data_IF_245319976237
#
_entry.id   IF_245319976237
#
_cell.length_a   1.000
_cell.length_b   1.000
_cell.length_c   1.000
_cell.angle_alpha   90.00
_cell.angle_beta   90.00
_cell.angle_gamma   90.00
#
_symmetry.space_group_name_H-M   'P 1'
#
loop_
_entity.id
_entity.type
_entity.pdbx_description
1 polymer ?
#
# COMPACT_ATOMS: atom_id res chain seq x y z
N UNK A 1 -38.60 27.99 -75.64
CA UNK A 1 -37.55 28.80 -74.96
C UNK A 1 -38.04 28.94 -73.38
N UNK A 2 -37.70 28.73 -72.52
CA UNK A 2 -36.51 29.53 -71.48
C UNK A 2 -35.18 29.30 -70.70
N UNK A 3 -35.18 29.74 -70.48
CA UNK A 3 -33.18 29.98 -70.09
C UNK A 3 -33.07 28.91 -68.58
N UNK A 4 -32.62 28.25 -68.36
CA UNK A 4 -32.12 27.78 -66.87
C UNK A 4 -31.24 28.47 -66.24
N UNK A 5 -31.66 28.73 -65.03
CA UNK A 5 -30.61 29.45 -64.05
C UNK A 5 -29.93 28.82 -63.13
N UNK A 6 -29.08 29.56 -62.90
CA UNK A 6 -27.38 28.01 -62.56
C UNK A 6 -27.82 28.41 -61.13
N UNK A 7 -27.61 26.78 -60.68
CA UNK A 7 -27.44 26.54 -59.11
C UNK A 7 -26.12 27.21 -58.63
N UNK A 8 -26.48 27.86 -57.23
CA UNK A 8 -25.34 28.64 -56.41
C UNK A 8 -24.48 26.90 -56.15
N UNK A 9 -23.59 27.27 -55.78
CA UNK A 9 -23.00 25.87 -55.18
C UNK A 9 -22.57 26.48 -53.91
N UNK A 10 -22.97 25.50 -52.74
CA UNK A 10 -22.73 25.60 -51.29
C UNK A 10 -21.24 25.41 -50.94
N UNK A 11 -20.96 26.98 -50.19
CA UNK A 11 -20.11 27.08 -49.44
C UNK A 11 -19.84 26.10 -48.42
N UNK A 12 -18.91 25.10 -48.22
CA UNK A 12 -18.82 24.06 -47.05
C UNK A 12 -18.49 24.95 -45.92
N UNK A 13 -18.77 25.56 -44.95
CA UNK A 13 -18.26 25.63 -43.65
C UNK A 13 -17.15 25.01 -42.64
N UNK A 14 -16.16 25.68 -42.52
CA UNK A 14 -14.99 25.15 -41.70
C UNK A 14 -15.53 24.23 -40.30
N UNK A 15 -15.72 23.08 -40.28
CA UNK A 15 -16.31 22.38 -39.43
C UNK A 15 -14.95 22.73 -37.90
N UNK A 16 -15.26 23.46 -36.73
CA UNK A 16 -15.29 23.90 -35.82
C UNK A 16 -14.13 22.68 -35.31
N UNK A 17 -13.14 22.26 -35.06
CA UNK A 17 -11.99 21.62 -34.06
C UNK A 17 -12.62 21.81 -32.93
N UNK A 18 -13.21 21.03 -32.28
CA UNK A 18 -13.66 20.75 -31.09
C UNK A 18 -12.72 20.74 -30.01
N UNK A 19 -12.26 21.53 -29.46
CA UNK A 19 -10.76 21.36 -28.38
C UNK A 19 -11.11 20.59 -27.49
N UNK A 20 -10.43 19.52 -27.34
CA UNK A 20 -10.07 18.39 -26.57
C UNK A 20 -10.32 19.30 -25.24
N UNK A 21 -10.79 18.92 -24.03
CA UNK A 21 -11.08 19.20 -23.47
C UNK A 21 -9.53 19.16 -22.19
N UNK A 22 -9.86 20.26 -21.46
CA UNK A 22 -8.28 20.29 -21.26
C UNK A 22 -8.36 19.33 -19.98
N UNK A 23 -6.83 18.49 -20.04
CA UNK A 23 -6.57 17.55 -19.65
C UNK A 23 -6.88 18.62 -17.97
N UNK A 24 -7.37 17.10 -17.22
CA UNK A 24 -7.96 17.54 -15.70
C UNK A 24 -6.33 17.17 -15.06
N UNK A 25 -5.53 18.51 -14.71
CA UNK A 25 -4.80 18.05 -13.65
C UNK A 25 -5.21 17.37 -12.47
N UNK A 26 -4.35 16.23 -12.67
CA UNK A 26 -4.36 14.77 -11.20
C UNK A 26 -3.33 15.94 -9.95
N UNK A 27 -4.20 16.74 -9.56
CA UNK A 27 -3.43 17.44 -8.34
C UNK A 27 -3.12 16.64 -7.12
N UNK A 28 -1.68 16.25 -7.11
CA UNK A 28 -1.56 15.45 -5.96
C UNK A 28 -1.53 16.22 -4.43
N UNK A 29 -2.11 15.51 -3.97
CA UNK A 29 -2.53 15.79 -2.36
C UNK A 29 -1.76 15.32 -1.60
N UNK A 30 -0.09 15.92 -1.24
CA UNK A 30 0.70 16.13 0.01
C UNK A 30 -0.18 16.42 1.25
N UNK A 31 0.08 15.67 1.71
CA UNK A 31 -0.52 15.55 3.41
C UNK A 31 0.70 15.87 4.36
N UNK A 32 0.24 16.63 5.18
CA UNK A 32 1.25 16.42 6.78
C UNK A 32 1.22 15.99 7.35
N UNK A 33 2.57 14.89 8.34
CA UNK A 33 2.69 13.55 8.82
C UNK A 33 1.83 13.82 9.74
N UNK A 34 0.64 12.84 10.29
CA UNK A 34 -0.61 12.93 11.38
C UNK A 34 0.57 12.04 12.87
N UNK A 35 1.58 11.25 12.60
CA UNK A 35 1.34 10.34 13.48
C UNK A 35 3.26 10.66 13.83
N UNK A 36 3.81 10.36 15.06
CA UNK A 36 5.14 10.33 15.16
C UNK A 36 5.85 8.75 15.22
N UNK A 37 6.88 8.63 15.96
CA UNK A 37 7.80 7.36 16.06
C UNK A 37 6.66 6.91 17.56
N UNK A 38 7.05 7.92 18.32
CA UNK A 38 6.17 7.25 19.58
C UNK A 38 4.67 6.95 19.38
N UNK A 39 3.97 7.33 18.00
CA UNK A 39 2.85 6.73 17.77
C UNK A 39 2.88 4.94 17.60
N UNK A 40 4.19 4.65 16.64
CA UNK A 40 4.54 3.27 16.48
C UNK A 40 4.38 2.26 17.32
N UNK A 41 3.22 1.54 17.05
CA UNK A 41 3.45 -0.08 18.14
C UNK A 41 3.81 -0.54 17.47
N UNK A 42 4.90 -1.62 17.50
CA UNK A 42 5.51 -2.82 16.87
C UNK A 42 6.55 -3.26 17.59
N UNK A 43 6.75 -4.32 17.51
CA UNK A 43 7.59 -5.20 18.01
C UNK A 43 9.26 -4.88 18.12
N UNK A 44 9.97 -4.37 19.25
CA UNK A 44 11.37 -4.44 19.41
C UNK A 44 12.43 -4.61 18.16
N UNK A 45 12.84 -5.28 17.24
CA UNK A 45 12.83 -5.94 16.54
C UNK A 45 13.09 -4.61 15.04
N UNK A 46 11.32 -4.60 14.90
CA UNK A 46 11.01 -4.04 14.14
C UNK A 46 11.45 -2.43 14.10
N UNK A 47 11.35 -2.10 15.30
CA UNK A 47 11.49 -0.61 15.93
C UNK A 47 12.79 -0.30 15.66
N UNK A 48 13.67 -1.11 15.86
CA UNK A 48 15.44 -1.14 15.63
C UNK A 48 15.67 -1.17 14.12
N UNK A 49 15.03 -1.63 13.45
CA UNK A 49 15.03 -1.10 11.87
C UNK A 49 14.59 -0.41 11.52
N UNK A 50 13.50 0.04 11.73
CA UNK A 50 12.87 1.28 11.52
C UNK A 50 14.23 2.42 11.75
N UNK A 51 14.13 2.64 13.21
CA UNK A 51 15.69 3.69 13.64
C UNK A 51 17.16 3.54 13.28
N UNK A 52 17.22 2.25 12.79
CA UNK A 52 18.60 2.21 12.02
C UNK A 52 18.03 2.23 10.93
N UNK A 53 17.10 2.23 10.08
CA UNK A 53 17.24 2.73 8.65
C UNK A 53 17.44 4.43 8.63
N UNK A 54 15.98 5.20 9.35
CA UNK A 54 16.15 6.60 9.58
C UNK A 54 18.02 7.55 9.69
N UNK A 55 18.30 6.61 10.61
CA UNK A 55 20.12 6.31 11.19
C UNK A 55 20.89 7.34 10.11
N UNK A 56 20.40 5.51 9.66
CA UNK A 56 21.66 5.68 7.82
C UNK A 56 21.14 6.78 7.29
N UNK A 57 20.07 7.09 6.70
CA UNK A 57 19.86 8.25 5.86
C UNK A 57 20.48 9.80 6.59
N UNK A 58 20.42 9.77 7.74
CA UNK A 58 20.40 10.79 8.36
C UNK A 58 22.28 11.11 8.60
N UNK A 59 22.82 10.05 8.74
CA UNK A 59 24.14 10.04 9.00
C UNK A 59 25.03 9.56 7.24
N UNK A 60 24.57 9.59 6.73
CA UNK A 60 25.05 9.16 5.19
C UNK A 60 26.37 10.61 5.00
N UNK A 61 26.03 11.77 5.01
CA UNK A 61 27.42 12.59 5.38
C UNK A 61 28.32 11.92 6.41
N UNK A 62 28.04 11.50 7.43
CA UNK A 62 28.93 11.17 8.14
C UNK A 62 29.80 10.16 7.44
N UNK A 63 29.18 8.80 7.47
CA UNK A 63 29.62 7.99 6.09
C UNK A 63 30.52 8.10 5.00
N UNK A 64 30.10 8.90 4.41
CA UNK A 64 31.15 9.10 3.48
C UNK A 64 31.98 10.36 3.41
N UNK A 65 31.51 10.81 4.16
CA UNK A 65 32.71 12.43 4.08
C UNK A 65 33.62 11.83 5.26
N UNK A 66 33.41 11.52 6.50
CA UNK A 66 34.33 11.62 7.64
C UNK A 66 35.00 10.35 7.79
N UNK A 67 33.74 9.00 7.19
CA UNK A 67 34.64 7.53 7.23
C UNK A 67 34.95 7.58 6.03
N UNK A 68 35.08 8.01 5.21
CA UNK A 68 35.65 8.27 3.76
C UNK A 68 35.68 7.15 2.66
N UNK A 69 34.48 7.32 3.09
CA UNK A 69 34.23 5.86 2.19
C UNK A 69 33.26 6.64 0.76
N UNK A 70 33.88 7.62 0.67
CA UNK A 70 33.12 8.67 -1.13
C UNK A 70 34.43 7.92 -1.96
N UNK A 71 35.05 7.73 -1.18
CA UNK A 71 36.65 7.19 -2.06
C UNK A 71 36.54 6.01 -3.31
N UNK A 72 35.41 4.89 -2.37
CA UNK A 72 35.22 3.25 -2.69
C UNK A 72 33.56 3.34 -3.16
N UNK A 73 32.44 3.91 -2.50
CA UNK A 73 31.68 4.36 -2.74
C UNK A 73 30.90 5.47 -3.64
N UNK A 74 29.62 5.31 -4.75
CA UNK A 74 29.44 6.16 -5.11
C UNK A 74 28.09 6.50 -4.12
N UNK A 75 27.82 7.70 -3.54
CA UNK A 75 26.84 8.24 -2.53
C UNK A 75 25.48 8.03 -3.57
N UNK A 76 24.68 7.56 -2.52
CA UNK A 76 23.31 7.41 -3.08
C UNK A 76 22.33 8.27 -2.13
N UNK A 77 21.64 9.34 -3.08
CA UNK A 77 20.82 10.42 -2.70
C UNK A 77 19.48 9.49 -2.45
N UNK A 78 18.93 8.38 -2.95
CA UNK A 78 17.90 8.08 -2.74
C UNK A 78 18.32 6.69 -1.67
N UNK A 79 17.20 6.81 -1.43
CA UNK A 79 16.45 6.05 -0.28
C UNK A 79 15.36 5.31 -0.04
N UNK A 80 15.48 4.36 -0.24
CA UNK A 80 13.87 3.25 -0.70
C UNK A 80 13.69 2.32 0.34
N UNK A 81 12.71 2.16 1.06
CA UNK A 81 12.80 1.34 2.28
C UNK A 81 11.13 0.80 1.85
N UNK A 82 11.14 -0.69 1.81
CA UNK A 82 10.08 -1.41 1.20
C UNK A 82 9.54 -2.06 3.47
N UNK A 83 8.17 -1.54 3.75
CA UNK A 83 7.23 -2.34 4.82
C UNK A 83 6.63 -3.54 4.17
N UNK A 84 6.94 -4.65 4.82
CA UNK A 84 5.84 -5.90 4.25
C UNK A 84 5.33 -6.52 5.68
N UNK A 85 4.92 -6.84 5.26
CA UNK A 85 3.85 -7.83 6.43
C UNK A 85 2.21 -7.76 6.66
N UNK A 86 1.59 -8.49 7.16
CA UNK A 86 0.15 -8.54 7.14
C UNK A 86 -0.45 -7.71 7.42
N UNK A 87 -1.91 -7.70 6.69
CA UNK A 87 -2.15 -6.04 6.90
C UNK A 87 -2.66 -5.66 8.45
N UNK A 88 -2.91 -4.23 8.39
CA UNK A 88 -3.48 -4.06 10.02
C UNK A 88 -2.04 -3.91 10.89
N UNK A 89 -1.21 -4.09 10.81
CA UNK A 89 0.22 -4.00 11.64
C UNK A 89 1.06 -2.77 11.71
N UNK A 90 0.80 -1.54 10.91
CA UNK A 90 1.25 -0.25 11.47
C UNK A 90 1.76 0.49 9.96
N UNK A 91 1.86 -0.49 9.04
CA UNK A 91 3.00 0.15 7.88
C UNK A 91 2.42 1.47 7.62
N UNK A 92 1.42 1.52 7.58
CA UNK A 92 1.29 3.43 6.90
C UNK A 92 1.05 4.32 7.84
N UNK A 93 1.01 3.76 9.55
CA UNK A 93 1.24 4.67 10.56
C UNK A 93 2.72 4.73 10.59
N UNK A 94 3.58 3.37 10.48
CA UNK A 94 4.99 3.88 10.26
C UNK A 94 5.68 4.75 9.16
N UNK A 95 5.45 4.82 8.24
CA UNK A 95 5.65 5.70 6.81
C UNK A 95 5.16 7.33 7.15
N UNK A 96 4.09 7.65 7.98
CA UNK A 96 4.13 9.20 8.34
C UNK A 96 4.93 9.49 9.54
N UNK A 97 5.21 8.28 10.38
CA UNK A 97 6.42 8.68 11.31
C UNK A 97 7.44 9.11 10.70
N UNK A 98 7.85 8.33 9.76
CA UNK A 98 9.50 8.10 8.99
C UNK A 98 9.73 9.56 8.39
N UNK A 99 7.97 9.91 7.50
CA UNK A 99 7.95 11.35 7.04
C UNK A 99 8.37 11.97 8.00
N UNK A 100 7.63 12.14 9.38
CA UNK A 100 8.13 13.39 10.21
C UNK A 100 9.14 13.61 11.34
N UNK A 101 9.96 12.00 11.36
CA UNK A 101 11.40 12.44 11.46
C UNK A 101 11.99 13.10 10.54
N UNK A 102 12.02 12.97 9.66
CA UNK A 102 12.63 13.79 8.52
C UNK A 102 11.86 15.23 8.33
N UNK A 103 11.28 15.10 8.75
CA UNK A 103 10.74 16.76 9.18
C UNK A 103 9.89 17.08 7.51
N UNK A 104 9.51 16.13 6.71
CA UNK A 104 9.03 16.44 5.52
C UNK A 104 7.78 16.01 5.44
N UNK A 105 6.56 16.66 4.76
CA UNK A 105 5.40 16.15 4.28
C UNK A 105 5.63 15.06 3.52
N UNK A 106 4.08 13.90 3.52
CA UNK A 106 3.80 12.76 2.88
C UNK A 106 2.85 12.94 1.41
N UNK A 107 3.67 12.30 0.37
CA UNK A 107 2.46 12.24 -0.75
C UNK A 107 2.01 10.91 -0.50
N UNK A 108 0.72 10.32 -0.25
CA UNK A 108 0.44 9.42 -0.63
C UNK A 108 -0.11 8.67 -2.13
N UNK A 109 0.48 7.91 -2.25
CA UNK A 109 -0.13 7.50 -3.69
C UNK A 109 -0.26 5.95 -3.81
N UNK A 110 -1.20 5.84 -3.75
CA UNK A 110 -2.29 4.33 -4.22
C UNK A 110 -2.11 4.26 -6.05
N UNK A 111 -1.60 2.97 -5.95
CA UNK A 111 -1.46 2.14 -7.40
C UNK A 111 -2.92 2.44 -8.34
N UNK A 112 -3.79 2.04 -7.70
CA UNK A 112 -5.33 1.90 -8.32
C UNK A 112 -5.25 3.35 -8.81
N UNK A 113 -5.22 4.79 -8.15
CA UNK A 113 -5.66 6.07 -9.12
C UNK A 113 -4.48 6.15 -10.26
N UNK A 114 -3.18 5.62 -9.96
CA UNK A 114 -2.48 5.88 -11.19
C UNK A 114 -2.39 5.23 -12.44
N UNK A 115 -3.27 3.79 -12.18
CA UNK A 115 -4.11 2.90 -13.23
C UNK A 115 -4.75 3.97 -14.07
N UNK A 116 -4.60 4.01 -15.20
CA UNK A 116 -5.45 4.93 -16.08
C UNK A 116 -6.03 3.71 -17.36
N UNK A 117 -7.52 4.20 -17.42
CA UNK A 117 -8.09 3.09 -18.17
C UNK A 117 -7.59 3.24 -20.13
N UNK A 118 -6.64 4.19 -19.92
CA UNK A 118 -5.69 4.34 -21.49
C UNK A 118 -4.48 3.90 -21.75
N UNK A 119 -4.13 2.98 -22.77
CA UNK A 119 -2.74 2.32 -22.52
C UNK A 119 -1.61 3.07 -22.47
N UNK A 120 -0.53 3.19 -22.07
CA UNK A 120 0.27 4.22 -21.91
C UNK A 120 0.03 5.57 -21.08
N UNK A 121 -0.96 6.06 -20.43
CA UNK A 121 -1.05 7.19 -19.43
C UNK A 121 0.17 6.41 -18.06
N UNK A 122 -0.54 5.30 -17.84
CA UNK A 122 0.39 4.97 -16.38
C UNK A 122 1.73 5.43 -16.04
N UNK A 123 2.35 4.92 -17.19
CA UNK A 123 3.81 5.48 -16.62
C UNK A 123 4.27 7.02 -16.79
N UNK A 124 3.35 7.81 -17.49
CA UNK A 124 3.41 9.30 -17.41
C UNK A 124 2.84 9.82 -16.40
N UNK A 125 1.88 8.93 -15.68
CA UNK A 125 1.30 9.62 -14.43
C UNK A 125 2.66 9.49 -13.52
N UNK A 126 3.50 7.78 -13.23
CA UNK A 126 3.69 7.50 -12.27
C UNK A 126 5.11 8.94 -12.38
N UNK A 127 5.81 8.60 -13.40
CA UNK A 127 6.84 10.10 -13.89
C UNK A 127 6.33 11.19 -13.34
N UNK A 128 4.89 11.64 -13.61
CA UNK A 128 4.98 13.49 -12.60
C UNK A 128 4.35 13.25 -11.01
N UNK A 129 4.36 11.78 -11.07
CA UNK A 129 4.21 11.56 -8.96
C UNK A 129 5.63 11.97 -8.53
N UNK A 130 6.73 11.42 -9.37
CA UNK A 130 8.65 11.69 -8.57
C UNK A 130 8.96 12.82 -9.00
N UNK A 131 8.22 13.35 -10.10
CA UNK A 131 8.49 14.88 -10.61
C UNK A 131 8.26 15.77 -9.42
N UNK A 132 7.03 15.50 -8.83
CA UNK A 132 6.42 16.66 -8.28
C UNK A 132 6.93 16.22 -6.70
N UNK A 133 7.15 15.06 -6.34
CA UNK A 133 8.17 14.75 -5.42
C UNK A 133 9.26 15.53 -4.79
N UNK A 134 9.80 15.22 -6.03
CA UNK A 134 11.37 16.10 -6.68
C UNK A 134 10.85 17.31 -6.34
N UNK A 135 9.95 18.22 -6.88
CA UNK A 135 10.15 19.69 -6.94
C UNK A 135 9.45 19.84 -5.17
N UNK A 136 8.62 19.59 -4.30
CA UNK A 136 7.94 19.66 -2.89
C UNK A 136 8.61 19.12 -2.12
N UNK A 137 10.13 18.54 -2.39
CA UNK A 137 10.78 17.67 -1.24
C UNK A 137 10.23 16.56 -0.36
N UNK A 138 8.99 16.54 -0.84
CA UNK A 138 8.17 15.16 0.29
C UNK A 138 8.65 13.94 -0.04
N UNK A 139 8.30 12.99 1.53
CA UNK A 139 8.40 11.70 0.82
C UNK A 139 7.51 11.12 0.22
N UNK A 140 7.45 10.03 -1.07
CA UNK A 140 6.55 9.36 -1.48
C UNK A 140 6.19 8.12 -0.86
N UNK A 141 5.05 7.83 -0.51
CA UNK A 141 4.30 6.69 0.31
C UNK A 141 3.50 5.82 -0.74
N UNK A 142 4.05 4.76 -1.17
CA UNK A 142 3.06 3.61 -2.36
C UNK A 142 2.47 2.56 -1.15
N UNK A 143 1.34 2.99 -0.93
CA UNK A 143 0.33 1.81 0.17
C UNK A 143 0.06 0.82 -1.57
N UNK A 144 -0.32 -0.36 -0.93
CA UNK A 144 -0.55 -1.54 -2.00
C UNK A 144 0.32 -1.87 -3.31
N UNK A 145 1.69 -1.97 -2.94
CA UNK A 145 2.48 -1.47 -3.75
C UNK A 145 3.04 -3.15 -4.39
N UNK A 146 1.99 -3.97 -3.77
CA UNK A 146 2.04 -5.36 -4.20
C UNK A 146 1.61 -5.72 -6.14
N UNK A 147 1.32 -4.78 -6.72
CA UNK A 147 0.92 -4.93 -8.14
C UNK A 147 1.64 -4.62 -8.96
N UNK A 148 2.37 -3.37 -8.64
CA UNK A 148 3.85 -2.73 -8.97
C UNK A 148 5.25 -3.79 -8.88
N UNK A 149 5.52 -4.34 -7.56
CA UNK A 149 6.65 -4.28 -7.40
C UNK A 149 6.78 -6.21 -8.04
N UNK A 150 5.58 -6.66 -8.27
CA UNK A 150 5.71 -8.52 -8.29
C UNK A 150 6.74 -8.69 -9.52
N UNK A 151 6.83 -10.19 -9.61
CA UNK A 151 7.19 -10.38 -10.92
C UNK A 151 6.98 -10.59 -12.21
N UNK A 152 7.65 -9.89 -13.26
CA UNK A 152 6.86 -9.99 -14.51
C UNK A 152 6.03 -11.27 -14.75
N UNK A 153 4.95 -10.74 -15.44
CA UNK A 153 4.20 -11.94 -16.02
C UNK A 153 4.52 -12.49 -17.22
N UNK A 154 5.28 -13.69 -17.51
CA UNK A 154 6.17 -13.74 -18.62
C UNK A 154 4.97 -14.57 -19.78
N UNK A 155 3.99 -15.32 -19.21
CA UNK A 155 3.12 -15.60 -20.12
C UNK A 155 1.77 -14.42 -20.53
N UNK A 156 2.27 -13.20 -21.10
CA UNK A 156 1.67 -12.16 -21.57
C UNK A 156 0.33 -12.97 -22.58
N UNK A 157 -1.46 -12.75 -21.41
CA UNK A 157 -2.06 -13.42 -22.74
C UNK A 157 -3.20 -12.02 -22.67
N UNK A 158 -2.83 -11.05 -22.19
CA UNK A 158 -3.85 -10.05 -21.85
C UNK A 158 -2.89 -8.67 -22.64
N UNK A 159 -3.58 -7.20 -22.90
CA UNK A 159 -3.49 -5.89 -23.13
C UNK A 159 -2.68 -5.41 -21.74
N UNK A 160 -3.42 -5.48 -20.78
CA UNK A 160 -3.07 -5.50 -19.39
C UNK A 160 -1.78 -5.72 -18.60
N UNK A 161 -1.41 -7.16 -19.15
CA UNK A 161 0.18 -7.52 -18.31
C UNK A 161 0.80 -7.29 -18.73
N UNK A 162 0.85 -6.44 -20.74
CA UNK A 162 1.56 -5.81 -21.29
C UNK A 162 2.18 -4.12 -20.73
N UNK A 163 0.90 -4.11 -20.31
CA UNK A 163 0.93 -2.23 -19.73
C UNK A 163 1.72 -2.41 -18.00
N UNK A 164 1.19 -3.36 -17.40
CA UNK A 164 1.92 -3.40 -16.25
C UNK A 164 2.93 -3.92 -16.12
N UNK A 165 3.70 -4.21 -17.25
CA UNK A 165 5.17 -4.69 -17.78
C UNK A 165 6.28 -3.67 -17.84
N UNK A 166 5.41 -3.18 -18.46
CA UNK A 166 5.58 -1.07 -19.27
C UNK A 166 6.17 -0.28 -18.22
N UNK A 167 4.66 -0.18 -17.18
CA UNK A 167 5.17 0.35 -15.93
C UNK A 167 6.24 0.06 -14.88
N UNK A 168 6.33 -0.99 -14.98
CA UNK A 168 7.34 -1.31 -14.06
C UNK A 168 8.39 -1.23 -14.61
N UNK A 169 8.81 -1.44 -15.88
CA UNK A 169 9.92 -1.21 -16.58
C UNK A 169 10.41 0.63 -16.29
N UNK A 170 9.76 1.54 -16.51
CA UNK A 170 9.66 2.80 -16.20
C UNK A 170 9.39 3.00 -15.12
N UNK A 171 9.17 2.68 -13.84
CA UNK A 171 9.35 2.57 -12.92
C UNK A 171 10.86 2.28 -11.70
N UNK A 172 11.19 1.11 -12.99
CA UNK A 172 12.91 0.73 -12.69
C UNK A 172 13.97 2.07 -13.05
N UNK A 173 13.14 2.39 -13.94
CA UNK A 173 14.25 3.43 -14.78
C UNK A 173 14.15 4.82 -13.98
N UNK A 174 13.02 5.35 -13.24
CA UNK A 174 12.54 6.13 -12.49
C UNK A 174 13.83 5.42 -11.11
N UNK A 175 13.72 4.79 -10.48
CA UNK A 175 14.52 4.78 -9.13
C UNK A 175 15.23 4.52 -9.68
N UNK A 176 16.20 4.84 -10.46
CA UNK A 176 17.78 4.87 -10.95
C UNK A 176 18.13 6.35 -11.12
N UNK A 177 17.51 7.15 -11.25
CA UNK A 177 17.84 8.27 -11.19
C UNK A 177 17.25 9.19 -9.63
N UNK A 178 15.93 8.81 -9.15
CA UNK A 178 15.25 9.54 -8.12
C UNK A 178 16.13 9.57 -6.82
N UNK A 179 16.39 11.11 -6.63
CA UNK A 179 17.11 11.42 -5.62
C UNK A 179 16.00 11.85 -4.35
N UNK A 180 15.80 10.80 -3.26
CA UNK A 180 14.72 11.33 -2.41
C UNK A 180 14.43 10.17 -1.04
N UNK A 181 12.93 10.08 -0.84
CA UNK A 181 12.78 9.26 0.44
C UNK A 181 11.75 8.73 -0.38
N UNK A 182 11.33 7.42 -0.59
CA UNK A 182 10.44 6.61 -1.22
C UNK A 182 10.25 5.21 -0.05
N UNK A 183 9.40 5.03 0.27
CA UNK A 183 8.49 3.86 0.83
C UNK A 183 7.32 3.15 0.35
N UNK A 184 7.71 1.84 0.26
CA UNK A 184 6.56 0.67 -0.51
C UNK A 184 5.58 0.15 1.01
N UNK A 185 4.37 -0.41 0.40
CA UNK A 185 3.97 -0.55 1.81
C UNK A 185 3.39 -1.90 1.07
N UNK A 186 3.60 -3.21 1.41
CA UNK A 186 3.26 -4.62 0.47
C UNK A 186 2.80 -5.13 1.98
N UNK A 187 1.63 -5.98 1.06
CA UNK A 187 1.17 -7.12 2.20
C UNK A 187 2.48 -8.43 2.06
N UNK A 188 2.72 -9.22 0.79
CA UNK A 188 3.56 -10.02 0.61
C UNK A 188 4.49 -9.77 0.12
N UNK A 189 6.48 -10.54 0.59
CA UNK A 189 7.41 -10.06 0.09
C UNK A 189 7.85 -11.18 -1.42
N UNK A 190 6.84 -12.32 -1.30
CA UNK A 190 7.78 -13.68 -1.45
C UNK A 190 7.50 -14.01 -3.21
N UNK A 191 6.96 -12.76 -3.94
CA UNK A 191 6.75 -12.41 -5.69
C UNK A 191 7.59 -11.20 -5.89
N UNK A 192 8.92 -11.06 -5.45
CA UNK A 192 9.19 -9.48 -6.08
C UNK A 192 9.87 -9.82 -7.08
N UNK A 193 9.99 -8.81 -7.77
CA UNK A 193 11.34 -8.41 -9.27
C UNK A 193 12.39 -8.47 -8.25
N UNK A 194 13.17 -9.05 -8.92
CA UNK A 194 15.07 -9.34 -7.95
C UNK A 194 15.42 -7.75 -8.50
N UNK A 195 15.21 -7.01 -9.17
CA UNK A 195 15.27 -5.85 -10.17
C UNK A 195 14.96 -4.64 -8.68
N UNK A 196 13.98 -4.84 -8.23
CA UNK A 196 13.75 -4.03 -7.08
C UNK A 196 13.90 -3.95 -5.91
N UNK A 197 14.37 -5.17 -5.72
CA UNK A 197 15.09 -5.83 -4.47
C UNK A 197 16.06 -5.86 -4.44
N UNK A 198 17.12 -4.96 -5.63
CA UNK A 198 18.63 -4.94 -5.61
C UNK A 198 18.60 -2.97 -5.14
N UNK A 199 17.34 -2.42 -5.38
CA UNK A 199 17.44 -0.76 -5.09
C UNK A 199 16.42 -0.61 -3.84
N UNK A 200 15.94 -1.59 -3.28
CA UNK A 200 15.92 -1.01 -1.77
C UNK A 200 16.80 -1.59 -0.95
N UNK A 201 16.83 0.14 0.00
CA UNK A 201 18.11 0.06 1.08
C UNK A 201 17.81 -1.22 1.95
N UNK A 202 16.38 -1.01 2.26
CA UNK A 202 16.05 -1.91 3.52
C UNK A 202 14.75 -2.21 3.68
N UNK A 203 14.11 -3.51 3.51
CA UNK A 203 13.10 -4.27 3.81
C UNK A 203 13.08 -4.39 5.45
N UNK A 204 11.58 -4.17 5.72
CA UNK A 204 11.17 -3.93 7.07
C UNK A 204 10.03 -4.83 7.68
N UNK A 205 10.47 -6.00 8.23
CA UNK A 205 8.68 -7.03 8.28
C UNK A 205 8.23 -6.39 9.50
N UNK A 206 6.94 -5.98 8.96
CA UNK A 206 5.66 -5.66 9.84
C UNK A 206 5.15 -7.14 10.34
N UNK A 207 5.05 -7.51 11.41
CA UNK A 207 4.96 -8.87 12.46
C UNK A 207 3.20 -8.58 12.94
N UNK A 208 2.43 -9.70 13.61
CA UNK A 208 1.40 -9.25 14.40
C UNK A 208 1.93 -8.69 15.85
N UNK A 209 1.28 -7.54 16.49
CA UNK A 209 1.76 -7.49 17.97
C UNK A 209 2.15 -9.00 18.58
N UNK A 210 3.27 -9.01 19.57
CA UNK A 210 3.26 -9.82 20.45
C UNK A 210 2.72 -9.29 21.54
N UNK A 211 2.83 -9.99 22.49
CA UNK A 211 2.44 -10.22 23.90
C UNK A 211 2.12 -8.63 24.60
N UNK A 212 3.34 -8.40 24.83
CA UNK A 212 3.34 -7.09 25.28
C UNK A 212 3.22 -5.44 24.57
N UNK A 213 3.15 -5.58 23.33
CA UNK A 213 2.29 -4.79 22.16
C UNK A 213 0.97 -4.76 22.32
N UNK A 214 0.14 -5.81 22.09
CA UNK A 214 -1.03 -6.13 22.71
C UNK A 214 -1.17 -5.47 23.90
N UNK A 215 -0.86 -5.88 24.95
CA UNK A 215 -0.92 -4.79 25.64
C UNK A 215 -0.82 -3.03 25.46
N UNK A 216 0.60 -2.66 25.15
CA UNK A 216 0.58 -1.37 24.65
C UNK A 216 -0.57 -0.31 23.73
N UNK A 217 -1.18 -1.94 22.65
CA UNK A 217 -2.19 -1.21 22.10
C UNK A 217 -3.38 -1.18 22.54
N UNK A 218 -4.05 -1.97 23.44
CA UNK A 218 -5.26 -1.78 24.08
C UNK A 218 -5.30 -0.86 25.47
N UNK A 219 -4.10 -0.46 26.20
CA UNK A 219 -3.64 0.99 26.83
C UNK A 219 -3.96 2.35 25.72
N UNK A 220 -3.53 2.10 24.42
CA UNK A 220 -3.60 2.89 23.32
C UNK A 220 -5.22 3.55 22.92
N UNK A 221 -5.80 2.77 22.60
CA UNK A 221 -6.86 2.60 21.98
C UNK A 221 -8.17 2.69 23.01
N UNK A 222 -7.98 2.15 24.40
CA UNK A 222 -9.14 2.36 25.55
C UNK A 222 -8.52 3.96 26.31
N UNK A 223 -9.26 4.82 26.41
CA UNK A 223 -9.39 6.18 27.09
C UNK A 223 -8.91 5.28 28.64
N UNK A 224 -7.98 5.92 28.95
CA UNK A 224 -7.25 6.02 30.51
C UNK A 224 -8.47 6.11 31.68
N UNK A 225 -9.50 6.82 30.99
CA UNK A 225 -10.72 7.22 32.24
C UNK A 225 -11.69 5.80 32.54
N UNK A 226 -11.19 5.18 31.52
CA UNK A 226 -11.91 3.88 31.08
C UNK A 226 -10.82 2.51 31.68
N UNK A 227 -9.69 2.54 31.66
CA UNK A 227 -9.34 1.35 31.79
C UNK A 227 -9.25 1.07 32.99
N UNK A 228 -10.08 1.84 34.12
CA UNK A 228 -10.14 0.58 35.44
C UNK A 228 -11.23 -0.06 35.68
N UNK A 229 -10.26 -1.05 36.45
CA UNK A 229 -11.24 -2.30 36.83
C UNK A 229 -11.15 -3.49 35.32
N UNK A 230 -10.45 -2.87 34.36
CA UNK A 230 -10.26 -3.89 32.91
C UNK A 230 -8.93 -4.52 33.22
N UNK A 231 -9.30 -5.99 32.94
CA UNK A 231 -7.79 -6.95 32.49
C UNK A 231 -7.03 -6.56 31.22
N UNK A 232 -6.45 -5.86 31.14
CA UNK A 232 -5.74 -5.74 30.08
C UNK A 232 -4.50 -6.71 29.58
N UNK A 233 -3.99 -7.61 30.28
CA UNK A 233 -3.32 -8.71 30.54
C UNK A 233 -4.05 -9.42 30.23
N UNK A 234 -5.31 -10.05 30.26
CA UNK A 234 -6.60 -11.17 29.62
C UNK A 234 -6.68 -10.57 28.41
N UNK A 235 -6.72 -9.42 28.43
CA UNK A 235 -7.20 -8.86 26.97
C UNK A 235 -6.27 -9.23 25.60
N UNK A 236 -4.82 -8.88 25.77
CA UNK A 236 -3.47 -8.97 25.01
C UNK A 236 -3.56 -10.55 24.99
N UNK A 237 -3.68 -11.38 26.53
CA UNK A 237 -3.51 -12.69 25.41
C UNK A 237 -4.56 -13.52 25.20
N UNK A 238 -5.92 -13.28 25.12
CA UNK A 238 -6.89 -13.30 24.09
C UNK A 238 -7.36 -12.88 22.96
N UNK A 239 -6.06 -12.19 22.55
CA UNK A 239 -6.54 -11.30 21.13
C UNK A 239 -4.86 -11.97 20.45
N UNK A 240 -4.30 -12.85 21.19
CA UNK A 240 -3.31 -13.58 20.32
C UNK A 240 -3.77 -13.93 18.68
N UNK A 241 -2.82 -13.13 17.31
CA UNK A 241 -3.55 -13.69 16.27
C UNK A 241 -4.12 -12.29 15.98
N UNK A 242 -4.45 -11.24 16.32
CA UNK A 242 -5.16 -10.08 16.20
C UNK A 242 -3.75 -9.08 15.42
N UNK A 243 -4.20 -8.35 14.67
CA UNK A 243 -3.37 -7.17 14.10
C UNK A 243 -3.82 -5.58 14.76
N UNK A 244 -2.76 -4.79 15.15
CA UNK A 244 -3.07 -3.90 15.48
C UNK A 244 -4.52 -3.15 15.37
N UNK A 245 -5.06 -3.09 13.77
CA UNK A 245 -6.00 -2.74 12.90
C UNK A 245 -7.53 -3.54 14.05
N UNK A 246 -7.22 -4.60 14.25
CA UNK A 246 -8.40 -5.41 14.84
C UNK A 246 -8.21 -5.45 16.06
N UNK A 247 -7.15 -4.62 16.79
CA UNK A 247 -7.65 -4.51 18.79
C UNK A 247 -8.26 -3.11 18.38
N UNK A 248 -7.70 -2.05 17.87
CA UNK A 248 -8.44 -0.72 17.47
C UNK A 248 -10.05 -0.85 17.35
N UNK A 249 -10.59 -1.67 16.15
CA UNK A 249 -11.82 -2.04 15.99
C UNK A 249 -12.23 -2.94 16.86
N UNK A 250 -12.28 -3.79 17.53
CA UNK A 250 -12.32 -4.35 19.07
C UNK A 250 -12.40 -3.56 19.60
N UNK A 251 -12.04 -2.76 20.48
CA UNK A 251 -12.38 -1.69 21.05
C UNK A 251 -13.35 -0.75 21.51
N UNK A 252 -13.37 -0.26 19.98
CA UNK A 252 -14.31 0.85 19.42
C UNK A 252 -16.20 0.05 19.58
N UNK A 253 -16.06 -1.25 18.73
CA UNK A 253 -17.24 -2.33 18.97
C UNK A 253 -17.75 -2.63 20.50
N UNK A 254 -17.12 -2.71 21.44
CA UNK A 254 -16.73 -2.83 22.43
C UNK A 254 -17.60 -1.49 23.30
N UNK A 255 -16.89 -0.33 22.86
CA UNK A 255 -17.53 0.78 23.17
C UNK A 255 -18.86 1.22 22.68
N UNK A 256 -18.98 0.52 21.51
CA UNK A 256 -20.66 1.60 20.82
C UNK A 256 -21.64 0.51 21.80
N UNK A 257 -21.62 -0.84 21.93
CA UNK A 257 -22.06 -1.62 22.88
C UNK A 257 -22.10 -1.34 24.11
N UNK A 258 -21.16 -0.56 24.86
CA UNK A 258 -21.60 0.34 25.79
C UNK A 258 -22.51 1.04 25.99
N UNK A 259 -22.30 2.26 24.31
CA UNK A 259 -23.94 3.13 24.53
C UNK A 259 -24.41 2.40 24.18
N UNK A 260 -24.81 1.20 23.32
CA UNK A 260 -26.42 1.01 23.46
C UNK A 260 -26.91 0.71 24.01
N UNK A 261 -26.16 -0.26 25.35
CA UNK A 261 -26.36 -0.21 26.83
C UNK A 261 -26.38 1.19 27.79
N UNK A 262 -26.47 1.86 27.14
CA UNK A 262 -26.43 3.09 27.98
C UNK A 262 -25.59 3.64 29.53
N UNK A 263 -24.43 2.72 28.91
CA UNK A 263 -23.17 2.13 29.70
C UNK A 263 -22.04 3.26 29.63
N UNK A 264 -21.72 4.08 30.78
CA UNK A 264 -20.53 5.21 30.76
C UNK A 264 -19.75 4.43 31.24
N UNK A 265 -19.08 2.64 31.46
CA UNK A 265 -17.95 2.09 31.69
C UNK A 265 -17.71 0.74 30.64
N UNK A 266 -16.70 0.62 30.43
CA UNK A 266 -16.73 -0.39 29.01
C UNK A 266 -16.61 -1.67 30.08
N UNK A 267 -17.46 -3.07 29.79
CA UNK A 267 -17.54 -4.32 30.04
C UNK A 267 -15.96 -4.87 29.67
N UNK A 268 -15.45 -5.56 30.46
CA UNK A 268 -14.37 -6.52 29.94
C UNK A 268 -14.90 -7.53 29.16
N UNK A 269 -15.92 -8.12 29.40
CA UNK A 269 -16.61 -9.18 29.42
C UNK A 269 -17.50 -9.24 27.31
N UNK A 270 -17.65 -7.64 27.34
CA UNK A 270 -17.88 -7.51 26.02
C UNK A 270 -17.03 -7.15 25.12
N UNK A 271 -15.67 -6.68 25.48
CA UNK A 271 -14.04 -6.75 24.72
C UNK A 271 -13.77 -8.22 24.93
N UNK A 272 -13.92 -9.03 25.46
CA UNK A 272 -13.08 -10.68 25.22
C UNK A 272 -14.42 -10.82 23.90
N UNK A 273 -15.40 -11.16 24.16
CA UNK A 273 -16.43 -11.68 23.18
C UNK A 273 -15.97 -10.70 22.03
N UNK A 274 -15.86 -9.52 21.64
CA UNK A 274 -15.47 -8.95 20.13
C UNK A 274 -14.21 -9.48 20.17
N UNK A 275 -13.11 -9.87 20.87
CA UNK A 275 -12.02 -10.29 20.69
C UNK A 275 -12.63 -12.09 19.64
N UNK A 276 -12.94 -12.46 20.48
CA UNK A 276 -13.65 -13.85 20.10
C UNK A 276 -14.22 -13.54 19.12
N UNK A 277 -14.91 -13.00 18.65
CA UNK A 277 -15.69 -12.67 17.56
C UNK A 277 -14.91 -12.60 16.08
N UNK A 278 -14.21 -11.59 16.37
CA UNK A 278 -12.95 -11.09 15.61
C UNK A 278 -12.14 -12.20 15.41
N UNK A 279 -11.40 -13.09 15.95
CA UNK A 279 -10.99 -14.41 15.98
C UNK A 279 -11.36 -15.35 14.89
N UNK A 280 -13.17 -15.73 15.10
CA UNK A 280 -13.71 -16.27 14.73
C UNK A 280 -13.92 -16.01 13.11
N UNK A 281 -14.13 -14.87 12.79
CA UNK A 281 -14.28 -14.51 11.28
C UNK A 281 -12.89 -14.55 10.70
N UNK A 282 -11.82 -14.52 11.48
CA UNK A 282 -10.60 -14.81 10.75
C UNK A 282 -10.37 -15.80 10.16
N UNK A 283 -10.56 -17.17 11.17
CA UNK A 283 -10.14 -18.05 10.84
C UNK A 283 -11.65 -18.63 9.60
N UNK A 284 -12.95 -18.35 9.83
CA UNK A 284 -13.86 -18.54 8.59
C UNK A 284 -12.71 -18.18 7.13
N UNK A 285 -12.72 -17.27 7.57
CA UNK A 285 -12.11 -16.35 6.21
C UNK A 285 -10.80 -17.27 5.36
N UNK A 286 -10.14 -17.46 6.24
CA UNK A 286 -8.74 -18.56 6.24
C UNK A 286 -9.67 -19.76 5.66
N UNK A 287 -10.57 -20.46 6.46
CA UNK A 287 -11.37 -21.62 5.79
C UNK A 287 -11.94 -21.62 4.52
N UNK A 288 -12.25 -20.70 4.08
CA UNK A 288 -12.82 -20.21 2.66
C UNK A 288 -11.95 -20.14 1.73
N UNK A 289 -10.51 -19.95 1.66
CA UNK A 289 -9.78 -19.98 0.64
C UNK A 289 -10.19 -21.72 -0.10
N UNK A 290 -10.44 -21.92 -0.99
CA UNK A 290 -11.35 -22.58 -2.54
C UNK A 290 -10.24 -23.57 -2.17
N UNK A 291 -10.53 -24.97 -1.28
CA UNK A 291 -10.17 -26.09 -1.87
C UNK A 291 -10.34 -26.54 -3.02
N UNK A 292 -9.47 -26.18 -4.18
CA UNK A 292 -9.76 -27.00 -5.61
C UNK A 292 -10.07 -28.77 -5.94
N UNK A 293 -10.99 -29.00 -5.61
CA UNK A 293 -11.05 -30.37 -5.84
C UNK A 293 -10.45 -30.28 -7.24
N UNK A 294 -9.44 -30.83 -7.76
CA UNK A 294 -9.38 -31.27 -8.96
C UNK A 294 -10.27 -32.34 -9.65
N UNK A 295 -11.21 -32.71 -9.87
CA UNK A 295 -11.89 -33.67 -10.24
C UNK A 295 -11.06 -34.34 -11.75
N UNK A 296 -10.55 -35.16 -11.60
CA UNK A 296 -10.17 -36.04 -12.93
C UNK A 296 -11.27 -36.52 -13.20
N UNK A 297 -12.09 -35.82 -14.15
CA UNK A 297 -12.69 -36.28 -15.54
C UNK A 297 -12.14 -36.98 -16.12
N UNK A 298 -13.00 -37.79 -16.51
CA UNK A 298 -12.57 -38.99 -18.13
C UNK A 298 -13.02 -38.27 -19.34
N UNK A 299 -12.14 -38.78 -20.16
CA UNK A 299 -12.25 -37.92 -21.96
C UNK A 299 -13.86 -38.06 -22.19
N UNK A 300 -14.45 -39.20 -22.20
CA UNK A 300 -15.73 -39.36 -22.43
C UNK A 300 -16.77 -37.99 -21.72
N UNK A 301 -16.55 -37.79 -20.53
CA UNK A 301 -17.42 -37.10 -19.52
C UNK A 301 -17.29 -35.70 -20.25
N UNK A 302 -15.49 -34.86 -20.67
CA UNK A 302 -16.05 -33.28 -21.11
C UNK A 302 -15.93 -33.77 -22.21
N UNK A 303 -16.42 -34.82 -23.20
CA UNK A 303 -17.02 -34.90 -24.69
C UNK A 303 -18.43 -34.65 -24.69
N UNK A 304 -19.21 -35.42 -23.72
CA UNK A 304 -20.57 -35.55 -23.64
C UNK A 304 -20.85 -33.87 -23.02
N UNK A 305 -20.19 -33.41 -22.23
CA UNK A 305 -20.72 -31.92 -22.39
C UNK A 305 -20.41 -30.80 -22.63
N UNK A 306 -19.38 -30.69 -23.79
CA UNK A 306 -18.46 -29.56 -24.12
C UNK A 306 -18.75 -29.83 -25.85
N UNK A 307 -19.28 -31.26 -26.58
CA UNK A 307 -19.26 -31.27 -28.03
C UNK A 307 -18.27 -31.56 -28.37
N UNK A 308 -16.93 -31.11 -28.11
CA UNK A 308 -15.76 -31.26 -28.69
C UNK A 308 -15.08 -32.61 -28.04
N UNK A 309 -14.35 -32.90 -29.05
CA UNK A 309 -13.58 -34.34 -29.73
C UNK A 309 -11.62 -33.97 -29.52
N UNK A 310 -11.62 -34.63 -28.18
CA UNK A 310 -10.46 -34.45 -27.66
C UNK A 310 -9.26 -35.45 -27.87
N UNK A 311 -8.82 -34.88 -29.08
CA UNK A 311 -7.89 -36.45 -29.67
C UNK A 311 -6.72 -36.61 -28.78
#
# INVERSE_FOLDING_TARGET
>A
MPIGRPVAEAKAEPQSKEKAPPATVQEFEVITPKYNLDDVVVNSHTKDEILSAIALRKDTEFVYKVLGFASTHKMADKFILNFYGEPGTGKTITAHAVAQAFGKDLLVVDYSQIESKYVGDTPKNLKKVFDFATKTDCVIFFDEADAILSRRVTNMTSATDTSVNQTRSVLLNILNDFSGILIFATNFISNYDPAFMRRIAKHIHFKLPDHENRIALFKRYIPQALQEGLDLEAFAQAAQGLSAADIENVTLMAAFKAAYKQSTCLSGEDVLREIKNTLASKQANVKSEYTTTTKVVSKDYVEKQTGMILE
#
